data_IF_860293468148
#
_entry.id   IF_860293468148
#
_cell.length_a   1.000
_cell.length_b   1.000
_cell.length_c   1.000
_cell.angle_alpha   90.00
_cell.angle_beta   90.00
_cell.angle_gamma   90.00
#
_symmetry.space_group_name_H-M   'P 1'
#
loop_
_entity.id
_entity.type
_entity.pdbx_description
1 polymer ?
#
# COMPACT_ATOMS: atom_id res chain seq x y z
N UNK A 1 -1.86 -19.45 -6.54
CA UNK A 1 -0.46 -18.84 -5.06
C UNK A 1 -0.41 -17.50 -5.58
N UNK A 2 -0.81 -16.27 -4.42
CA UNK A 2 -0.90 -15.11 -4.39
C UNK A 2 0.90 -14.75 -3.74
N UNK A 3 2.20 -14.87 -4.03
CA UNK A 3 2.51 -14.34 -2.93
C UNK A 3 3.16 -12.70 -3.37
N UNK A 4 3.21 -12.17 -2.12
CA UNK A 4 3.57 -10.86 -1.67
C UNK A 4 4.76 -10.68 -1.14
N UNK A 5 5.61 -9.77 -1.89
CA UNK A 5 7.22 -9.54 -1.41
C UNK A 5 6.79 -7.95 -0.76
N UNK A 6 7.60 -8.00 0.04
CA UNK A 6 7.43 -6.12 0.55
C UNK A 6 8.89 -5.60 0.17
N UNK A 7 8.90 -4.93 -0.90
CA UNK A 7 10.04 -4.66 -1.50
C UNK A 7 11.10 -3.08 -0.26
N UNK A 8 9.70 -2.40 -0.32
CA UNK A 8 10.17 -1.78 0.88
C UNK A 8 9.07 -1.45 1.63
N UNK A 9 9.37 -0.58 2.87
CA UNK A 9 8.14 -0.38 3.98
C UNK A 9 8.15 0.84 4.93
N UNK A 10 9.09 1.32 4.11
CA UNK A 10 9.07 2.55 4.76
C UNK A 10 8.39 4.13 4.43
N UNK A 11 7.55 4.98 5.08
CA UNK A 11 7.03 5.88 4.98
C UNK A 11 8.02 6.92 4.14
N UNK A 12 7.34 8.29 3.88
CA UNK A 12 7.97 9.48 3.43
C UNK A 12 9.22 9.99 4.65
N UNK A 13 8.86 9.61 5.98
CA UNK A 13 9.74 10.28 6.87
C UNK A 13 10.94 9.54 7.20
N UNK A 14 11.88 10.68 7.11
CA UNK A 14 12.98 9.91 6.56
C UNK A 14 13.82 9.58 8.31
N UNK A 15 13.35 8.35 8.81
CA UNK A 15 14.33 7.56 9.45
C UNK A 15 14.50 6.05 8.87
N UNK A 16 15.96 5.80 9.12
CA UNK A 16 16.53 4.60 8.67
C UNK A 16 16.21 3.59 9.45
N UNK A 17 15.88 2.82 9.23
CA UNK A 17 15.87 1.52 10.13
C UNK A 17 16.40 -0.02 9.46
N UNK A 18 16.73 -0.50 9.92
CA UNK A 18 17.24 -1.92 8.91
C UNK A 18 16.13 -2.57 8.15
N UNK A 19 15.15 -2.54 9.16
CA UNK A 19 14.31 -3.43 8.32
C UNK A 19 13.26 -2.54 8.00
N UNK A 20 13.29 -1.26 7.61
CA UNK A 20 12.34 -0.26 7.14
C UNK A 20 13.27 0.84 6.07
N UNK A 21 14.06 0.05 5.26
CA UNK A 21 14.99 1.29 4.57
C UNK A 21 14.50 1.80 3.73
N UNK A 22 13.67 1.27 2.48
CA UNK A 22 13.11 1.44 1.34
C UNK A 22 11.60 1.73 1.53
N UNK A 23 10.98 3.34 0.66
CA UNK A 23 9.36 3.68 0.75
C UNK A 23 8.68 2.21 0.23
N UNK A 24 7.69 2.21 0.69
CA UNK A 24 6.29 1.55 -0.15
C UNK A 24 6.47 0.91 -1.11
N UNK A 25 6.58 -0.45 -1.19
CA UNK A 25 6.33 -1.11 -2.82
C UNK A 25 6.29 -2.50 -2.37
N UNK A 26 5.23 -2.93 -3.15
CA UNK A 26 4.53 -4.34 -2.72
C UNK A 26 4.78 -5.00 -4.62
N UNK A 27 5.89 -6.43 -4.24
CA UNK A 27 5.61 -6.93 -5.40
C UNK A 27 4.83 -8.06 -5.26
N UNK A 28 4.05 -8.35 -6.22
CA UNK A 28 2.91 -9.22 -6.14
C UNK A 28 3.27 -10.21 -7.21
N UNK A 29 3.38 -11.51 -7.20
CA UNK A 29 3.75 -12.82 -7.80
C UNK A 29 2.69 -13.85 -7.89
N UNK A 30 2.24 -13.93 -9.23
CA UNK A 30 1.14 -14.98 -9.57
C UNK A 30 0.63 -15.66 -10.81
N UNK A 31 0.62 -16.54 -10.80
CA UNK A 31 0.24 -17.21 -12.24
C UNK A 31 1.16 -17.06 -13.14
N UNK A 32 2.65 -16.93 -12.56
CA UNK A 32 3.92 -16.21 -13.52
C UNK A 32 3.98 -15.11 -13.85
N UNK A 33 2.51 -14.37 -13.74
CA UNK A 33 2.95 -12.25 -13.24
C UNK A 33 3.85 -11.74 -12.34
N UNK A 34 4.37 -10.73 -12.27
CA UNK A 34 5.06 -10.32 -11.34
C UNK A 34 4.75 -8.57 -11.94
N UNK A 35 3.67 -8.16 -10.91
CA UNK A 35 3.31 -6.69 -10.68
C UNK A 35 3.32 -6.20 -9.53
N UNK A 36 4.15 -4.58 -9.72
CA UNK A 36 4.91 -4.08 -8.41
C UNK A 36 3.97 -2.79 -8.39
N UNK A 37 3.64 -2.62 -6.87
CA UNK A 37 2.39 -1.56 -6.35
C UNK A 37 3.30 -0.61 -5.78
N UNK A 38 3.25 0.50 -6.13
CA UNK A 38 3.64 1.44 -5.90
C UNK A 38 5.36 1.10 -6.75
N UNK A 39 6.16 2.58 -6.11
CA UNK A 39 7.30 2.69 -6.81
C UNK A 39 7.94 4.20 -6.21
N UNK A 40 8.06 3.71 -5.07
CA UNK A 40 8.93 5.34 -4.69
C UNK A 40 10.28 5.72 -4.78
N UNK A 41 10.99 6.68 -4.31
CA UNK A 41 11.91 7.59 -5.16
C UNK A 41 13.69 6.03 -4.88
N UNK A 42 13.41 5.36 -3.81
CA UNK A 42 14.43 4.62 -4.08
C UNK A 42 14.53 3.28 -4.62
N UNK A 43 13.56 3.30 -6.07
CA UNK A 43 13.34 2.15 -6.98
C UNK A 43 13.81 2.09 -8.39
N UNK A 44 13.90 3.57 -8.62
CA UNK A 44 14.11 4.00 -10.36
C UNK A 44 15.62 3.21 -10.82
N UNK A 45 16.29 2.95 -10.40
CA UNK A 45 17.91 2.22 -10.40
C UNK A 45 17.78 0.83 -10.48
N UNK A 46 16.62 0.50 -9.61
CA UNK A 46 16.02 -1.19 -9.12
C UNK A 46 14.99 -1.64 -10.54
N UNK A 47 14.17 -0.91 -10.93
CA UNK A 47 13.05 -1.72 -11.10
C UNK A 47 13.61 -2.20 -12.93
N UNK A 48 14.96 -2.44 -13.05
CA UNK A 48 15.58 -3.48 -14.14
C UNK A 48 15.73 -4.67 -13.74
N UNK A 49 16.47 -4.36 -12.25
CA UNK A 49 16.78 -5.87 -11.58
C UNK A 49 15.56 -6.57 -10.87
N UNK A 50 14.20 -5.47 -10.87
CA UNK A 50 13.19 -6.27 -10.24
C UNK A 50 12.86 -6.63 -11.19
N UNK A 51 12.40 -5.86 -12.57
CA UNK A 51 11.50 -6.93 -13.92
C UNK A 51 10.39 -6.75 -13.74
N UNK A 52 9.54 -5.72 -13.01
CA UNK A 52 7.91 -6.32 -12.97
C UNK A 52 7.34 -6.22 -14.27
N UNK A 53 6.46 -7.04 -14.97
CA UNK A 53 5.28 -6.64 -16.02
C UNK A 53 4.89 -5.53 -16.22
N UNK A 54 3.96 -5.46 -14.97
CA UNK A 54 3.80 -3.65 -15.14
C UNK A 54 3.82 -3.31 -13.18
N UNK A 55 3.63 -2.24 -13.63
CA UNK A 55 3.42 -1.05 -12.28
C UNK A 55 1.82 -0.76 -12.01
N UNK A 56 1.83 -0.69 -10.89
CA UNK A 56 0.19 -0.41 -10.13
C UNK A 56 0.66 1.03 -8.98
N UNK A 57 -0.07 2.22 -9.77
CA UNK A 57 0.36 3.43 -8.60
C UNK A 57 -0.97 3.74 -7.70
N UNK A 58 -0.58 3.63 -6.48
CA UNK A 58 -2.26 4.32 -5.47
C UNK A 58 -2.07 5.43 -5.50
N UNK A 59 -0.85 6.31 -5.64
CA UNK A 59 -1.41 8.24 -6.00
C UNK A 59 0.04 8.52 -6.22
N UNK A 60 0.51 9.75 -6.23
CA UNK A 60 1.05 11.00 -6.51
C UNK A 60 2.36 11.07 -5.44
N UNK A 61 2.05 10.74 -4.54
CA UNK A 61 3.34 11.14 -3.73
C UNK A 61 4.81 10.54 -4.12
N UNK A 62 5.64 11.39 -3.73
CA UNK A 62 7.10 11.17 -4.11
C UNK A 62 8.05 9.83 -3.63
N UNK A 63 7.09 9.38 -1.90
CA UNK A 63 7.51 7.71 -1.55
C UNK A 63 6.78 6.64 -2.17
N UNK A 64 5.80 7.18 -2.73
CA UNK A 64 4.87 6.54 -4.10
C UNK A 64 5.43 6.01 -5.63
N UNK A 65 5.50 7.25 -5.91
CA UNK A 65 5.69 7.38 -7.02
C UNK A 65 7.01 7.75 -7.77
N UNK A 66 8.41 8.00 -7.13
CA UNK A 66 9.41 8.67 -7.08
C UNK A 66 10.37 8.01 -8.00
N UNK A 67 10.07 6.57 -8.02
CA UNK A 67 10.96 6.10 -9.15
C UNK A 67 10.66 6.13 -10.09
N UNK A 68 9.74 6.91 -10.72
CA UNK A 68 9.11 6.86 -12.52
C UNK A 68 9.86 7.96 -12.61
N UNK A 69 10.70 8.93 -12.13
CA UNK A 69 10.93 10.46 -12.35
C UNK A 69 11.89 10.21 -13.61
N UNK A 70 12.63 8.96 -14.04
CA UNK A 70 13.00 8.94 -15.25
C UNK A 70 12.70 8.02 -16.38
N UNK A 71 11.13 7.61 -16.35
CA UNK A 71 10.37 7.22 -16.92
C UNK A 71 10.24 5.28 -16.67
N UNK A 72 9.69 4.52 -16.97
CA UNK A 72 9.46 3.47 -16.58
C UNK A 72 9.82 2.41 -17.79
N UNK A 73 10.35 1.21 -17.44
CA UNK A 73 10.56 0.26 -18.57
C UNK A 73 9.33 -0.74 -19.01
N UNK A 74 8.12 -0.89 -18.37
CA UNK A 74 7.10 -1.44 -18.08
C UNK A 74 5.74 -0.48 -18.11
N UNK A 75 4.11 -1.00 -18.47
CA UNK A 75 3.13 -0.50 -18.43
C UNK A 75 2.77 0.26 -16.90
N UNK A 76 2.77 1.35 -16.58
CA UNK A 76 1.99 2.04 -15.47
C UNK A 76 0.41 2.47 -15.32
N UNK A 77 0.08 1.40 -14.76
CA UNK A 77 -1.90 1.69 -13.77
C UNK A 77 -1.85 2.48 -13.18
N UNK A 78 -2.49 3.28 -13.37
CA UNK A 78 -2.75 4.49 -12.20
C UNK A 78 -4.46 5.37 -12.81
N UNK A 79 -4.88 5.97 -11.38
CA UNK A 79 -6.10 7.22 -11.88
C UNK A 79 -5.88 7.78 -12.78
N UNK A 80 -6.57 7.98 -13.64
CA UNK A 80 -6.67 9.86 -14.44
C UNK A 80 -6.20 11.27 -13.42
N UNK A 81 -6.63 11.08 -12.00
CA UNK A 81 -6.31 12.08 -11.18
C UNK A 81 -5.31 11.50 -11.03
N UNK A 82 -4.18 10.80 -10.41
CA UNK A 82 -2.69 10.31 -10.16
C UNK A 82 -1.75 10.61 -11.06
N UNK A 83 -2.65 10.74 -12.54
CA UNK A 83 -1.54 11.15 -14.01
C UNK A 83 -1.83 12.66 -14.13
N UNK A 84 -2.55 13.03 -13.64
CA UNK A 84 -3.15 14.36 -14.18
C UNK A 84 -2.06 15.12 -13.18
N UNK A 85 -1.62 14.87 -12.07
CA UNK A 85 -1.20 15.10 -10.78
C UNK A 85 0.98 15.14 -11.13
N UNK A 86 1.39 13.66 -11.66
CA UNK A 86 2.09 13.65 -12.04
C UNK A 86 2.88 14.09 -13.15
N UNK A 87 1.95 14.02 -14.48
CA UNK A 87 2.16 15.31 -15.50
C UNK A 87 2.77 16.35 -14.69
N UNK A 88 1.85 16.96 -14.09
CA UNK A 88 2.32 18.20 -13.05
C UNK A 88 3.73 19.23 -12.92
N UNK A 89 3.88 17.57 -12.32
CA UNK A 89 5.08 17.49 -11.30
C UNK A 89 6.30 17.02 -12.31
N UNK A 90 6.00 16.70 -13.75
CA UNK A 90 7.31 17.20 -14.76
C UNK A 90 7.83 15.46 -14.83
N UNK A 91 6.77 14.07 -14.69
CA UNK A 91 6.98 12.89 -14.64
C UNK A 91 6.45 12.83 -16.38
N UNK A 92 7.51 11.80 -16.86
CA UNK A 92 6.89 11.40 -18.35
C UNK A 92 5.97 9.84 -18.29
N UNK A 93 4.70 10.37 -19.62
CA UNK A 93 3.71 9.72 -19.51
C UNK A 93 3.73 8.46 -20.41
N UNK A 94 4.93 7.80 -21.13
CA UNK A 94 5.04 7.48 -22.36
C UNK A 94 4.30 5.81 -22.21
N UNK A 95 4.39 5.36 -20.91
CA UNK A 95 4.03 4.09 -20.67
C UNK A 95 3.05 4.31 -19.88
N UNK A 96 2.29 4.56 -19.42
CA UNK A 96 0.90 5.03 -18.80
C UNK A 96 0.04 4.45 -19.38
N UNK A 97 -1.07 3.83 -18.32
CA UNK A 97 -2.31 3.80 -18.75
C UNK A 97 -3.34 3.99 -17.80
N UNK A 98 -4.04 5.28 -18.30
CA UNK A 98 -4.88 5.93 -16.99
C UNK A 98 -6.34 5.53 -17.13
N UNK A 99 -6.43 5.20 -15.79
CA UNK A 99 -8.19 5.13 -15.92
C UNK A 99 -9.09 5.96 -14.98
N UNK A 100 -10.46 5.97 -14.94
CA UNK A 100 -10.80 6.64 -13.49
C UNK A 100 -10.68 5.90 -12.41
N UNK A 101 -11.19 4.11 -12.39
CA UNK A 101 -10.62 3.07 -11.73
C UNK A 101 -10.14 2.07 -12.16
N UNK A 102 -9.40 1.33 -11.59
CA UNK A 102 -8.13 0.10 -12.11
C UNK A 102 -9.66 -1.14 -11.97
N UNK A 103 -8.97 -1.74 -12.62
CA UNK A 103 -9.81 -2.86 -12.93
C UNK A 103 -9.21 -3.86 -13.90
N UNK A 104 -7.77 -4.49 -13.02
CA UNK A 104 -6.60 -5.39 -14.18
C UNK A 104 -6.46 -6.79 -13.77
N UNK A 105 -6.37 -7.04 -14.88
CA UNK A 105 -6.56 -8.84 -14.64
C UNK A 105 -4.77 -9.26 -15.37
N UNK A 106 -4.36 -10.29 -14.57
CA UNK A 106 -2.97 -10.60 -14.57
C UNK A 106 -3.19 -12.37 -14.73
N UNK A 107 -3.26 -13.06 -15.68
CA UNK A 107 -3.63 -14.94 -15.41
C UNK A 107 -4.84 -14.37 -14.70
N UNK A 108 -4.57 -15.32 -13.28
CA UNK A 108 -5.41 -15.69 -12.41
C UNK A 108 -5.70 -14.27 -11.58
N UNK A 109 -4.37 -13.16 -11.51
CA UNK A 109 -4.43 -12.60 -10.33
C UNK A 109 -5.60 -10.80 -10.94
N UNK A 110 -6.17 -10.31 -10.28
CA UNK A 110 -7.27 -9.21 -10.38
C UNK A 110 -7.03 -8.47 -9.47
N UNK A 111 -6.74 -6.89 -9.62
CA UNK A 111 -6.67 -6.03 -9.12
C UNK A 111 -7.66 -5.06 -9.37
N UNK A 112 -8.22 -4.27 -8.35
CA UNK A 112 -9.33 -3.58 -8.68
C UNK A 112 -9.27 -2.39 -7.19
N UNK A 113 -8.98 -1.08 -8.01
CA UNK A 113 -8.87 0.19 -6.98
C UNK A 113 -10.49 0.26 -6.05
N UNK A 114 -10.21 0.84 -5.04
CA UNK A 114 -11.43 1.12 -4.40
C UNK A 114 -11.16 3.10 -4.32
N UNK A 115 -11.82 4.05 -4.14
CA UNK A 115 -11.49 5.22 -3.44
C UNK A 115 -11.44 5.68 -1.87
N UNK A 116 -10.51 6.33 -1.16
CA UNK A 116 -10.32 6.39 0.16
C UNK A 116 -9.97 7.94 -0.08
N UNK A 117 -10.54 8.28 1.57
CA UNK A 117 -9.39 9.68 1.66
C UNK A 117 -7.63 9.12 2.60
N UNK A 118 -7.34 10.80 1.94
CA UNK A 118 -6.10 10.87 2.07
C UNK A 118 -5.06 11.44 1.94
N UNK A 119 -5.25 12.41 0.64
CA UNK A 119 -5.05 13.73 0.46
C UNK A 119 -5.56 14.47 -0.57
N UNK A 120 -5.84 15.86 -0.16
CA UNK A 120 -6.31 16.53 -1.75
C UNK A 120 -5.13 16.74 -2.38
N UNK A 121 -3.77 16.62 -2.38
CA UNK A 121 -2.70 16.82 -2.82
C UNK A 121 -1.94 15.76 -3.94
N UNK A 122 -2.46 14.33 -3.28
CA UNK A 122 -2.04 13.37 -4.19
C UNK A 122 -3.49 12.45 -3.86
N UNK A 123 -4.81 12.53 -4.23
CA UNK A 123 -5.66 11.26 -3.97
C UNK A 123 -5.35 9.78 -4.00
N UNK A 124 -5.62 9.34 -2.98
CA UNK A 124 -5.24 7.54 -2.66
C UNK A 124 -6.33 7.10 -3.42
N UNK A 125 -6.26 5.94 -3.95
CA UNK A 125 -6.77 4.81 -3.74
C UNK A 125 -6.11 3.46 -3.25
N UNK A 126 -7.07 2.54 -2.24
CA UNK A 126 -6.92 1.17 -2.07
C UNK A 126 -7.01 0.13 -2.96
N UNK A 127 -6.24 -1.30 -2.97
CA UNK A 127 -6.43 -2.18 -4.20
C UNK A 127 -6.92 -3.84 -3.15
N UNK A 128 -7.74 -3.92 -3.69
CA UNK A 128 -8.25 -5.53 -3.45
C UNK A 128 -7.38 -6.25 -4.52
N UNK A 129 -6.79 -7.02 -4.23
CA UNK A 129 -5.99 -8.02 -5.04
C UNK A 129 -6.57 -9.37 -4.78
N UNK A 130 -6.72 -10.42 -5.88
CA UNK A 130 -7.68 -11.70 -5.57
C UNK A 130 -7.07 -12.51 -6.98
N UNK A 131 -7.04 -13.84 -6.33
CA UNK A 131 -6.85 -14.63 -7.31
C UNK A 131 -7.30 -16.39 -7.65
N UNK A 132 -9.06 -15.67 -7.11
CA UNK A 132 -9.94 -16.62 -7.13
C UNK A 132 -9.69 -18.04 -5.79
N UNK A 133 -8.76 -17.71 -5.29
CA UNK A 133 -8.36 -18.60 -3.61
C UNK A 133 -8.12 -17.66 -2.79
N UNK A 134 -7.52 -16.61 -2.82
CA UNK A 134 -6.93 -15.67 -1.80
C UNK A 134 -7.58 -14.36 -2.24
N UNK A 135 -7.69 -13.11 -1.26
CA UNK A 135 -8.23 -12.18 -1.30
C UNK A 135 -7.15 -11.05 -0.30
N UNK A 136 -6.40 -10.00 -1.03
CA UNK A 136 -5.50 -9.11 0.10
C UNK A 136 -6.20 -7.77 -0.31
N UNK A 137 -6.35 -6.68 0.98
CA UNK A 137 -6.55 -5.61 0.81
C UNK A 137 -5.10 -4.51 0.90
N UNK A 138 -4.90 -3.65 0.17
CA UNK A 138 -3.56 -3.15 0.16
C UNK A 138 -4.25 -1.97 0.41
N UNK A 139 -3.35 -0.94 1.67
CA UNK A 139 -4.03 0.80 2.22
C UNK A 139 -2.59 0.91 2.26
N UNK A 140 -1.66 1.59 1.80
CA UNK A 140 -0.47 2.09 2.26
C UNK A 140 -0.81 3.34 2.87
N UNK A 141 -1.25 4.02 2.27
CA UNK A 141 -1.84 5.35 2.63
C UNK A 141 -3.36 6.08 3.04
N UNK A 142 -3.92 6.20 4.19
CA UNK A 142 -5.34 6.12 4.32
C UNK A 142 -5.27 7.15 5.41
N UNK A 143 -6.33 8.16 5.39
CA UNK A 143 -6.83 8.72 6.36
C UNK A 143 -8.37 8.28 6.80
N UNK A 144 -9.37 7.88 5.90
CA UNK A 144 -10.01 7.32 5.99
C UNK A 144 -10.78 6.17 5.14
N UNK A 145 -11.80 5.72 5.29
CA UNK A 145 -11.95 4.56 4.09
C UNK A 145 -13.39 5.08 3.20
N UNK A 146 -14.20 5.95 3.93
CA UNK A 146 -15.18 6.20 3.81
C UNK A 146 -16.32 5.83 3.35
N UNK A 147 -17.13 5.61 1.56
CA UNK A 147 -18.14 4.45 2.07
C UNK A 147 -18.24 3.10 1.30
N UNK A 148 -16.47 3.21 1.28
CA UNK A 148 -16.24 2.07 0.69
C UNK A 148 -15.44 0.42 1.21
N UNK A 149 -15.52 0.51 2.97
CA UNK A 149 -15.60 -0.50 3.66
C UNK A 149 -15.82 -1.48 3.47
N UNK A 150 -16.93 -2.00 3.13
CA UNK A 150 -17.08 -3.46 2.24
C UNK A 150 -16.29 -3.55 1.31
N UNK A 151 -15.36 -3.32 0.56
CA UNK A 151 -14.36 -3.29 -0.14
C UNK A 151 -13.37 -4.66 0.79
N UNK A 152 -13.43 -4.26 2.22
CA UNK A 152 -12.45 -4.99 2.72
C UNK A 152 -13.00 -6.71 3.18
N UNK A 153 -14.56 -6.58 3.24
CA UNK A 153 -15.23 -7.81 2.87
C UNK A 153 -14.40 -9.32 2.15
N UNK A 154 -14.10 -10.45 3.30
CA UNK A 154 -13.75 -11.49 2.89
C UNK A 154 -12.53 -11.77 2.73
N UNK A 155 -11.77 -10.12 2.74
CA UNK A 155 -10.43 -10.47 2.51
C UNK A 155 -9.59 -11.01 3.49
N UNK A 156 -8.70 -12.35 3.16
CA UNK A 156 -7.55 -13.08 4.16
C UNK A 156 -6.61 -12.44 4.99
N UNK A 157 -5.81 -11.08 4.44
CA UNK A 157 -5.14 -10.49 4.55
C UNK A 157 -5.80 -9.03 4.87
N UNK A 158 -5.13 -8.07 5.56
CA UNK A 158 -5.08 -6.57 5.38
C UNK A 158 -3.69 -5.91 5.72
N UNK A 159 -3.20 -5.50 4.47
CA UNK A 159 -2.09 -4.38 4.26
C UNK A 159 -2.60 -3.34 4.25
N UNK A 160 -2.16 -2.41 5.59
CA UNK A 160 -2.48 -0.90 6.55
C UNK A 160 -1.28 -0.23 6.12
N UNK A 161 -2.00 1.02 6.54
CA UNK A 161 -0.73 2.12 6.85
C UNK A 161 -0.15 2.14 7.91
N UNK A 162 1.07 2.18 8.32
CA UNK A 162 1.96 2.51 9.46
C UNK A 162 2.57 3.54 10.11
N UNK A 163 1.77 4.50 9.29
CA UNK A 163 2.58 5.72 9.84
C UNK A 163 2.56 6.04 11.06
N UNK A 164 1.22 6.19 12.22
CA UNK A 164 1.10 6.48 13.53
C UNK A 164 0.07 5.89 14.16
N UNK A 165 0.36 5.25 15.39
CA UNK A 165 -0.09 4.20 16.33
C UNK A 165 -1.10 4.03 16.33
N UNK A 166 -1.05 5.21 17.64
CA UNK A 166 -2.26 5.82 18.27
C UNK A 166 -2.93 7.21 18.17
N UNK A 167 -2.33 8.33 17.60
CA UNK A 167 -2.87 9.24 17.42
C UNK A 167 -3.44 9.57 15.88
N UNK A 168 -4.23 9.80 15.64
CA UNK A 168 -4.68 10.06 14.47
C UNK A 168 -3.98 11.27 13.71
N UNK A 169 -2.97 10.98 12.63
CA UNK A 169 -2.74 12.46 11.93
C UNK A 169 -3.55 12.88 11.32
N UNK A 170 -4.74 12.80 11.03
CA UNK A 170 -6.44 13.17 10.32
C UNK A 170 -6.83 14.91 10.70
N UNK A 171 -6.51 15.57 9.44
CA UNK A 171 -7.09 16.82 9.79
C UNK A 171 -8.03 16.56 8.61
N UNK A 172 -9.11 17.77 8.86
CA UNK A 172 -9.73 17.75 7.90
C UNK A 172 -9.02 19.36 6.86
N UNK A 173 -9.06 19.15 5.45
CA UNK A 173 -8.84 20.28 4.45
C UNK A 173 -9.89 20.29 3.57
N UNK A 174 -10.32 21.80 3.30
CA UNK A 174 -11.56 21.83 2.61
C UNK A 174 -13.12 21.10 2.66
N UNK A 175 -13.01 20.41 4.32
CA UNK A 175 -13.94 19.73 4.01
C UNK A 175 -13.77 18.07 4.30
N UNK A 176 -12.59 17.49 3.51
CA UNK A 176 -11.89 16.18 3.29
C UNK A 176 -11.21 16.01 4.32
N UNK A 177 -11.03 14.97 4.72
CA UNK A 177 -10.21 14.02 5.53
C UNK A 177 -8.96 13.87 5.20
N UNK A 178 -7.82 14.02 5.32
CA UNK A 178 -6.59 14.47 4.74
C UNK A 178 -5.29 13.60 6.11
N UNK A 179 -4.30 13.01 5.78
CA UNK A 179 -3.20 12.15 6.58
C UNK A 179 -3.71 10.55 6.62
N UNK A 180 -3.32 10.46 7.75
CA UNK A 180 -2.89 8.82 8.19
C UNK A 180 -4.31 8.31 9.35
N UNK A 181 -4.67 7.32 9.05
CA UNK A 181 -5.34 6.88 10.22
C UNK A 181 -4.74 6.06 10.86
N UNK A 182 -5.20 6.12 12.19
CA UNK A 182 -3.96 5.23 13.60
C UNK A 182 -4.49 3.86 13.25
N UNK A 183 -3.14 2.97 13.53
CA UNK A 183 -3.31 1.93 13.64
C UNK A 183 -4.15 1.20 14.49
N UNK A 184 -4.25 1.71 15.28
CA UNK A 184 -5.66 1.48 16.11
C UNK A 184 -6.97 1.03 15.76
N UNK A 185 -7.43 2.52 14.87
CA UNK A 185 -8.48 2.70 13.84
C UNK A 185 -8.54 1.75 12.46
N UNK A 186 -7.45 0.76 12.21
CA UNK A 186 -7.12 0.60 10.76
C UNK A 186 -7.45 -1.15 11.68
N UNK A 187 -7.32 -1.28 12.82
CA UNK A 187 -7.05 -3.13 13.24
C UNK A 187 -8.80 -3.07 13.12
N UNK A 188 -9.37 -1.87 14.63
CA UNK A 188 -10.76 -1.78 14.00
C UNK A 188 -11.37 -2.21 12.60
N UNK A 189 -11.21 -1.66 11.55
CA UNK A 189 -11.39 -1.84 10.58
C UNK A 189 -11.64 -3.22 9.86
N UNK A 190 -10.34 -4.06 10.12
CA UNK A 190 -10.49 -5.34 9.88
C UNK A 190 -11.31 -6.11 10.81
N UNK A 191 -10.78 -6.08 11.75
CA UNK A 191 -11.77 -6.80 13.11
C UNK A 191 -13.41 -6.25 12.35
N UNK A 192 -13.98 -5.65 12.14
CA UNK A 192 -15.23 -5.39 11.96
C UNK A 192 -15.59 -6.09 10.47
N UNK A 193 -14.60 -6.35 9.73
CA UNK A 193 -14.70 -6.42 8.15
C UNK A 193 -14.64 -8.41 8.27
N UNK A 194 -14.29 -8.73 9.47
CA UNK A 194 -13.76 -10.05 9.95
C UNK A 194 -12.45 -10.94 9.09
N UNK A 195 -11.74 -9.54 9.16
CA UNK A 195 -10.14 -10.10 8.35
C UNK A 195 -9.05 -10.32 9.90
N UNK A 196 -8.94 -11.54 9.53
CA UNK A 196 -7.97 -11.93 10.89
C UNK A 196 -6.36 -11.56 10.89
N UNK A 197 -5.81 -11.56 9.88
CA UNK A 197 -4.46 -11.37 9.32
C UNK A 197 -4.51 -9.65 8.95
N UNK A 198 -3.44 -9.13 9.85
CA UNK A 198 -2.95 -7.43 9.39
C UNK A 198 -1.65 -7.51 9.26
N UNK A 199 -1.24 -7.06 8.14
CA UNK A 199 0.21 -6.28 8.49
C UNK A 199 0.51 -5.07 8.05
N UNK A 200 1.01 -3.82 8.72
CA UNK A 200 1.19 -3.16 8.37
C UNK A 200 2.67 -2.45 7.85
N UNK A 201 2.81 -2.07 6.60
CA UNK A 201 3.68 -1.36 5.74
C UNK A 201 3.50 0.02 5.91
N UNK A 202 4.36 0.84 5.55
CA UNK A 202 4.19 2.45 5.13
C UNK A 202 4.86 2.71 7.30
N UNK A 203 5.66 2.42 7.84
CA UNK A 203 6.20 2.30 8.69
C UNK A 203 6.17 4.18 8.98
N UNK A 204 5.91 4.61 9.78
CA UNK A 204 6.32 6.06 10.55
C UNK A 204 7.56 5.57 11.17
N UNK A 205 7.97 7.18 11.77
CA UNK A 205 9.24 7.16 12.53
C UNK A 205 8.84 6.49 13.99
N UNK A 206 7.79 6.59 14.42
CA UNK A 206 7.75 5.90 15.71
C UNK A 206 7.60 4.84 15.63
N UNK A 207 7.05 3.70 14.73
CA UNK A 207 8.15 2.50 14.69
C UNK A 207 9.06 2.48 14.26
N UNK A 208 9.53 2.96 13.69
CA UNK A 208 11.40 2.63 12.89
C UNK A 208 12.18 3.39 14.73
N UNK A 209 11.46 3.88 15.19
CA UNK A 209 12.46 3.95 16.40
C UNK A 209 12.33 2.83 17.86
N UNK A 210 11.57 2.41 17.53
CA UNK A 210 11.62 0.78 18.93
C UNK A 210 10.75 0.00 17.89
N UNK A 211 11.06 -0.47 16.90
CA UNK A 211 10.06 -1.19 16.35
C UNK A 211 9.89 -2.63 17.33
N UNK A 212 10.92 -3.44 17.89
CA UNK A 212 10.37 -3.99 19.22
C UNK A 212 9.56 -4.19 19.81
N UNK A 213 9.19 -2.86 20.20
CA UNK A 213 8.00 -2.45 21.37
C UNK A 213 6.87 -2.22 20.42
N UNK A 214 6.97 -1.61 19.47
CA UNK A 214 5.84 -1.28 18.39
C UNK A 214 5.14 -2.99 18.07
N UNK A 215 5.99 -4.11 17.89
CA UNK A 215 6.10 -4.98 17.07
C UNK A 215 5.15 -6.30 18.82
N UNK A 216 5.60 -5.84 19.95
CA UNK A 216 4.87 -6.32 20.93
C UNK A 216 3.36 -5.70 21.28
N UNK A 217 3.60 -4.36 20.75
CA UNK A 217 2.09 -3.38 20.89
C UNK A 217 1.39 -3.87 19.98
N UNK A 218 1.49 -4.25 18.58
CA UNK A 218 0.95 -4.33 17.95
C UNK A 218 -0.19 -5.83 18.04
N UNK A 219 0.74 -6.77 18.13
CA UNK A 219 0.73 -8.10 18.17
C UNK A 219 -0.66 -8.20 19.78
N UNK A 220 -0.28 -7.25 20.77
CA UNK A 220 -1.36 -7.24 21.77
C UNK A 220 -2.34 -7.08 21.44
N UNK A 221 -2.40 -5.40 20.99
CA UNK A 221 -3.85 -4.96 20.52
C UNK A 221 -4.73 -5.78 19.62
N UNK A 222 -3.96 -6.78 18.13
CA UNK A 222 -4.45 -7.55 17.42
C UNK A 222 -5.27 -7.82 17.86
N UNK A 223 -4.68 -9.37 19.22
CA UNK A 223 -5.12 -10.43 20.10
C UNK A 223 -6.14 -9.82 21.23
N UNK A 224 -6.45 -8.53 21.48
CA UNK A 224 -7.32 -8.43 21.82
C UNK A 224 -9.00 -8.34 20.68
N UNK A 225 -8.45 -7.76 19.84
CA UNK A 225 -9.61 -7.85 18.69
C UNK A 225 -9.98 -8.92 17.78
N UNK A 226 -8.63 -10.11 18.62
CA UNK A 226 -9.02 -11.45 17.48
C UNK A 226 -8.49 -12.29 16.32
N UNK A 227 -7.22 -10.63 16.36
CA UNK A 227 -6.49 -10.40 14.94
C UNK A 227 -5.39 -10.95 14.92
N UNK A 228 -4.37 -11.41 14.05
CA UNK A 228 -3.09 -11.72 14.35
C UNK A 228 -2.59 -10.17 13.61
N UNK A 229 -1.72 -9.56 14.04
CA UNK A 229 -1.52 -8.33 13.47
C UNK A 229 0.37 -8.17 13.71
N UNK A 230 1.06 -7.67 13.02
CA UNK A 230 2.34 -7.07 13.01
C UNK A 230 2.41 -6.39 11.89
N UNK A 231 4.14 -6.01 11.82
CA UNK A 231 4.60 -4.78 10.94
C UNK A 231 5.44 -5.79 9.67
N UNK A 232 4.84 -5.05 8.52
CA UNK A 232 5.86 -5.88 7.25
C UNK A 232 7.42 -4.87 7.63
N UNK A 233 8.28 -6.13 6.64
CA UNK A 233 9.67 -5.89 6.85
C UNK A 233 10.25 -5.83 5.49
N UNK A 234 11.60 -4.59 4.97
CA UNK A 234 11.79 -4.94 3.76
C UNK A 234 12.19 -6.06 3.44
N UNK A 235 12.19 -6.80 2.20
CA UNK A 235 12.35 -8.39 1.45
C UNK A 235 11.56 -9.57 2.42
N UNK A 236 10.31 -9.03 3.21
CA UNK A 236 9.38 -9.78 3.78
C UNK A 236 8.80 -10.46 2.66
N UNK A 237 8.42 -11.75 2.45
CA UNK A 237 7.42 -12.60 1.50
C UNK A 237 6.76 -12.89 2.50
N UNK A 238 5.49 -12.73 1.60
CA UNK A 238 3.94 -13.74 2.02
C UNK A 238 2.89 -14.79 1.41
N UNK A 239 3.23 -16.03 1.36
CA UNK A 239 2.03 -16.67 0.30
C UNK A 239 0.59 -16.60 1.42
N UNK A 240 -0.42 -16.31 0.35
CA UNK A 240 -1.70 -16.65 0.51
C UNK A 240 -2.17 -17.84 -0.07
N UNK A 241 -2.62 -18.26 0.58
CA UNK A 241 -3.63 -19.64 0.42
C UNK A 241 -2.23 -20.85 0.23
N UNK A 242 -2.09 -22.18 0.98
CA UNK A 242 -1.93 -23.47 1.13
C UNK A 242 -2.80 -24.27 0.11
#
# INVERSE_FOLDING_TARGET
MMKLTFLGTRSSLLQQHPHHRQHSSLLVECDGHRVMIDCGGDFGEQLSRIAPDALVLTHAHEDHAGGLAAGSPCPVHLTEATARILRRQGYDPERWQPAEKLSLVFGRLRIRSFAVYHSLRAPAVGLRLEDGRSCCIYLSDVAMLGKNASFLAGADLYIGDGTCFGDELVRIEQGVPCGHAAITSQLAWAATAGIRRVLMTHCGPEICRDEDRAQRTIAGLGARLGLQAAFARDGQSVVLAE
#
